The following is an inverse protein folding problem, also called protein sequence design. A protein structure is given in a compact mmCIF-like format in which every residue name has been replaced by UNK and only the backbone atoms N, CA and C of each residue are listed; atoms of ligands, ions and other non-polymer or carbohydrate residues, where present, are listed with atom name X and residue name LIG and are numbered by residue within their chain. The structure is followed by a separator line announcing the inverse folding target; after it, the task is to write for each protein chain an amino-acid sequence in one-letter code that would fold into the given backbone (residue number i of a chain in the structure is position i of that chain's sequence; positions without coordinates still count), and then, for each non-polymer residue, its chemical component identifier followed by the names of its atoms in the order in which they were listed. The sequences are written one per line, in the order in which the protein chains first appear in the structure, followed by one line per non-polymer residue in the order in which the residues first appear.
data_IF_611884997470
#
_entry.id   IF_611884997470
#
_cell.length_a   1.000
_cell.length_b   1.000
_cell.length_c   1.000
_cell.angle_alpha   90.00
_cell.angle_beta   90.00
_cell.angle_gamma   90.00
#
_symmetry.space_group_name_H-M   'P 1'
#
loop_
_entity.id
_entity.type
_entity.pdbx_description
1 polymer ?
#
# COMPACT_ATOMS: atom_id res chain seq x y z
N UNK A 1 70.22 -11.81 0.23
CA UNK A 1 68.73 -12.76 1.29
C UNK A 1 68.32 -11.80 2.14
N UNK A 2 67.42 -10.68 2.09
CA UNK A 2 66.88 -10.38 3.36
C UNK A 2 65.19 -10.18 2.27
N UNK A 3 64.21 -10.87 2.94
CA UNK A 3 62.93 -11.16 2.55
C UNK A 3 61.86 -9.88 3.06
N UNK A 4 61.74 -9.10 2.36
CA UNK A 4 60.11 -7.99 2.14
C UNK A 4 59.37 -8.75 2.29
N UNK A 5 59.00 -8.80 3.31
CA UNK A 5 57.78 -9.43 4.17
C UNK A 5 56.75 -8.43 4.83
N UNK A 6 55.75 -7.89 4.00
CA UNK A 6 54.76 -7.69 4.59
C UNK A 6 53.60 -6.40 3.93
N UNK A 7 53.86 -6.47 2.92
CA UNK A 7 52.53 -5.44 2.38
C UNK A 7 50.92 -6.48 2.56
N UNK A 8 51.14 -6.57 4.16
CA UNK A 8 49.12 -6.67 4.40
C UNK A 8 48.54 -5.67 5.11
N UNK A 9 48.70 -5.02 3.26
CA UNK A 9 47.47 -3.58 3.63
C UNK A 9 45.85 -4.28 4.09
N UNK A 10 45.66 -4.01 5.33
CA UNK A 10 44.34 -4.05 5.79
C UNK A 10 43.41 -3.89 4.44
N UNK A 11 42.69 -4.64 4.08
CA UNK A 11 41.21 -4.84 3.70
C UNK A 11 40.63 -3.95 4.93
N UNK A 12 40.48 -3.38 5.59
CA UNK A 12 39.33 -2.32 5.89
C UNK A 12 38.49 -2.36 4.75
N UNK A 13 37.44 -3.56 4.88
CA UNK A 13 35.85 -3.03 4.08
C UNK A 13 35.42 -2.01 4.27
N UNK A 14 35.87 -0.92 2.91
CA UNK A 14 36.09 0.03 2.17
C UNK A 14 34.18 -0.23 2.52
N UNK A 15 33.35 0.80 3.15
CA UNK A 15 32.20 0.43 3.47
C UNK A 15 31.55 0.87 1.54
N UNK A 16 30.81 -0.14 0.70
CA UNK A 16 30.39 -0.01 -0.42
C UNK A 16 29.36 1.34 -0.28
N UNK A 17 29.65 2.77 -1.54
CA UNK A 17 29.21 4.14 -1.01
C UNK A 17 27.58 4.21 -1.77
N UNK A 18 27.41 3.03 -2.71
CA UNK A 18 26.12 3.07 -3.36
C UNK A 18 24.90 2.79 -2.25
N UNK A 19 24.41 2.30 -1.14
CA UNK A 19 23.68 2.29 -0.41
C UNK A 19 23.54 3.46 0.67
N UNK A 20 22.78 4.75 0.95
CA UNK A 20 22.42 5.21 2.26
C UNK A 20 22.09 4.53 3.41
N UNK A 21 22.33 4.87 4.69
CA UNK A 21 22.56 4.16 5.68
C UNK A 21 20.87 4.19 6.20
N UNK A 22 20.16 5.42 5.59
CA UNK A 22 18.80 5.34 5.88
C UNK A 22 18.33 4.31 5.27
N UNK A 23 18.41 4.20 4.08
CA UNK A 23 17.46 3.86 3.17
C UNK A 23 17.58 2.27 3.28
N UNK A 24 18.64 1.36 3.55
CA UNK A 24 19.29 -0.14 3.95
C UNK A 24 18.44 -0.03 4.71
N UNK A 25 18.07 0.88 6.25
CA UNK A 25 17.27 0.17 7.42
C UNK A 25 15.78 0.39 6.97
N UNK A 26 15.47 1.22 6.03
CA UNK A 26 13.95 0.73 5.13
C UNK A 26 14.11 -0.30 4.48
N UNK A 27 14.79 -0.92 3.76
CA UNK A 27 14.87 -2.12 2.92
C UNK A 27 14.81 -3.51 4.01
N UNK A 28 15.32 -3.55 5.06
CA UNK A 28 15.50 -4.06 5.68
C UNK A 28 13.96 -4.55 6.95
N UNK A 29 13.32 -3.09 6.92
CA UNK A 29 11.92 -3.64 7.59
C UNK A 29 11.63 -3.93 6.77
N UNK A 30 11.04 -3.12 5.51
CA UNK A 30 10.56 -3.96 4.36
C UNK A 30 10.38 -5.32 4.04
N UNK A 31 12.03 -5.89 3.94
CA UNK A 31 11.88 -7.34 4.29
C UNK A 31 11.69 -8.30 5.03
N UNK A 32 12.22 -7.60 6.43
CA UNK A 32 11.25 -8.38 7.34
C UNK A 32 9.38 -8.47 7.16
N UNK A 33 9.46 -7.21 6.97
CA UNK A 33 7.52 -7.08 6.95
C UNK A 33 7.10 -8.40 6.01
N UNK A 34 7.59 -8.17 4.25
CA UNK A 34 7.51 -9.26 3.70
C UNK A 34 7.59 -10.52 4.08
N UNK A 35 8.76 -10.78 4.77
CA UNK A 35 9.30 -12.61 5.61
C UNK A 35 8.01 -12.63 6.53
N UNK A 36 7.58 -11.60 7.08
CA UNK A 36 6.91 -11.99 8.42
C UNK A 36 5.07 -12.43 7.69
N UNK A 37 4.97 -11.30 6.94
CA UNK A 37 3.13 -11.59 6.62
C UNK A 37 3.80 -13.05 5.81
N UNK A 38 4.67 -13.16 4.68
CA UNK A 38 4.69 -14.24 3.28
C UNK A 38 4.99 -15.54 4.69
N UNK A 39 5.61 -15.55 5.60
CA UNK A 39 5.47 -16.80 6.44
C UNK A 39 4.42 -16.74 7.26
N UNK A 40 3.54 -16.07 7.79
CA UNK A 40 2.56 -16.10 8.44
C UNK A 40 1.55 -16.79 7.50
N UNK A 41 1.14 -16.35 6.00
CA UNK A 41 0.11 -16.65 4.96
C UNK A 41 1.27 -18.28 4.78
N UNK A 42 2.06 -19.03 4.61
CA UNK A 42 2.58 -19.80 4.26
C UNK A 42 2.42 -20.82 5.37
N UNK A 43 2.33 -20.95 6.92
CA UNK A 43 1.97 -21.52 8.06
C UNK A 43 0.38 -21.81 8.19
N UNK A 44 -0.42 -20.62 7.79
CA UNK A 44 -1.84 -20.97 7.56
C UNK A 44 -2.57 -21.62 6.55
N UNK A 45 -1.48 -21.60 4.80
CA UNK A 45 -2.05 -21.98 4.01
C UNK A 45 -1.54 -23.74 3.97
N UNK A 46 -0.43 -23.71 4.72
CA UNK A 46 0.02 -25.33 4.74
C UNK A 46 0.11 -26.11 5.78
N UNK A 47 -0.57 -25.20 7.05
CA UNK A 47 -1.25 -25.80 8.41
C UNK A 47 -2.96 -26.47 8.28
N UNK A 48 -3.43 -25.31 7.82
CA UNK A 48 -4.65 -25.25 8.00
C UNK A 48 -5.71 -24.81 6.41
N UNK A 49 -5.51 -25.13 5.38
CA UNK A 49 -5.81 -25.18 4.20
C UNK A 49 -7.12 -24.58 4.23
N UNK A 50 -8.52 -25.71 4.58
CA UNK A 50 -9.74 -25.53 4.77
C UNK A 50 -9.67 -24.48 5.35
N UNK A 51 -9.13 -23.96 6.14
CA UNK A 51 -9.95 -22.45 7.22
C UNK A 51 -9.59 -21.49 5.75
N UNK A 52 -8.48 -21.37 5.06
CA UNK A 52 -7.94 -20.00 3.98
C UNK A 52 -9.62 -20.31 3.31
N UNK A 53 -9.59 -21.78 2.49
CA UNK A 53 -10.74 -21.97 1.56
C UNK A 53 -11.92 -21.37 2.40
N UNK A 54 -12.40 -21.36 3.28
CA UNK A 54 -14.03 -21.37 3.97
C UNK A 54 -13.51 -19.99 3.88
N UNK A 55 -12.73 -18.85 4.52
CA UNK A 55 -12.89 -17.70 4.40
C UNK A 55 -13.20 -17.04 3.09
N UNK A 56 -12.32 -17.47 1.95
CA UNK A 56 -12.66 -17.10 1.36
C UNK A 56 -13.85 -17.57 -0.09
N UNK A 57 -14.75 -18.57 0.41
CA UNK A 57 -15.57 -19.53 -0.22
C UNK A 57 -15.44 -20.39 -1.09
N UNK A 58 -14.23 -20.58 -1.12
CA UNK A 58 -13.44 -21.28 -2.48
C UNK A 58 -13.80 -23.15 -1.93
N UNK A 59 -14.47 -23.74 -3.30
CA UNK A 59 -14.21 -25.01 -3.03
C UNK A 59 -13.31 -25.95 -2.07
N UNK A 60 -13.67 -26.67 -1.13
CA UNK A 60 -12.32 -27.28 -0.77
C UNK A 60 -11.73 -28.54 -1.13
N UNK A 61 -12.35 -29.07 -1.97
CA UNK A 61 -11.75 -30.94 -2.20
C UNK A 61 -11.03 -30.82 -3.31
N UNK A 62 -11.08 -29.56 -3.83
CA UNK A 62 -10.60 -29.22 -5.45
C UNK A 62 -8.96 -28.27 -4.97
N UNK A 63 -8.48 -27.61 -3.94
CA UNK A 63 -7.77 -27.06 -3.76
C UNK A 63 -6.56 -27.24 -2.70
N UNK A 64 -7.26 -28.25 -1.83
CA UNK A 64 -6.64 -28.33 -0.27
C UNK A 64 -4.88 -28.72 -0.54
N UNK A 65 -4.34 -29.86 -1.34
CA UNK A 65 -3.21 -29.80 -1.49
C UNK A 65 -2.65 -28.77 -2.67
N UNK A 66 -2.77 -27.91 -3.62
CA UNK A 66 -2.30 -27.10 -3.99
C UNK A 66 -2.10 -25.96 -3.08
N UNK A 67 -3.34 -25.38 -2.23
CA UNK A 67 -2.81 -24.77 -1.05
C UNK A 67 -1.59 -25.07 0.17
N UNK A 68 -1.57 -25.99 0.06
CA UNK A 68 -0.64 -26.65 1.36
C UNK A 68 0.78 -26.25 0.07
N UNK A 69 1.02 -26.98 -1.23
CA UNK A 69 1.90 -26.99 -2.06
C UNK A 69 2.29 -24.99 -1.83
N UNK A 70 1.52 -24.45 -1.90
CA UNK A 70 1.71 -23.68 -2.36
C UNK A 70 2.04 -22.66 -1.21
N UNK A 71 2.16 -23.27 0.40
CA UNK A 71 2.26 -22.31 2.05
C UNK A 71 3.83 -23.29 2.07
N UNK A 72 4.25 -24.41 1.53
CA UNK A 72 5.71 -24.53 1.62
C UNK A 72 6.70 -23.78 0.59
N UNK A 73 6.30 -23.36 -0.88
CA UNK A 73 7.12 -22.25 -1.78
C UNK A 73 6.84 -21.00 -0.81
N UNK A 74 6.17 -20.46 -0.05
CA UNK A 74 5.63 -19.16 0.35
C UNK A 74 6.79 -19.20 1.37
N UNK A 75 6.76 -20.29 2.23
CA UNK A 75 7.65 -20.80 3.11
C UNK A 75 9.14 -20.68 2.89
N UNK A 76 9.51 -20.87 1.95
CA UNK A 76 10.94 -21.36 1.28
C UNK A 76 11.13 -19.44 1.08
N UNK A 77 10.16 -18.73 0.17
CA UNK A 77 10.24 -17.47 -0.31
C UNK A 77 10.18 -16.45 1.53
N UNK A 78 9.58 -16.65 2.51
CA UNK A 78 9.56 -16.05 3.21
C UNK A 78 11.11 -16.10 3.90
N UNK A 79 11.91 -17.05 4.32
CA UNK A 79 13.21 -17.41 4.30
C UNK A 79 14.28 -16.47 3.52
N UNK A 80 14.16 -16.82 2.30
CA UNK A 80 14.50 -15.98 1.12
C UNK A 80 14.31 -13.79 1.93
N UNK A 81 13.20 -13.61 1.76
CA UNK A 81 13.44 -11.96 2.51
C UNK A 81 13.50 -11.73 3.96
N UNK A 82 13.78 -13.14 4.60
CA UNK A 82 14.47 -13.33 5.99
C UNK A 82 15.85 -12.74 5.72
N UNK A 83 16.68 -13.79 4.91
CA UNK A 83 17.88 -13.55 4.94
C UNK A 83 18.51 -12.04 3.94
N UNK A 84 17.47 -11.94 3.04
CA UNK A 84 17.36 -10.22 2.17
C UNK A 84 17.44 -9.59 3.72
N UNK A 85 16.87 -9.12 4.57
CA UNK A 85 16.55 -7.87 5.25
C UNK A 85 17.45 -8.46 6.18
N UNK A 86 18.51 -9.05 6.66
CA UNK A 86 19.65 -9.21 7.28
C UNK A 86 21.05 -9.11 6.19
N UNK A 87 20.99 -9.16 5.18
CA UNK A 87 22.11 -9.17 3.77
C UNK A 87 21.84 -8.79 2.61
N UNK A 88 21.51 -6.98 2.85
CA UNK A 88 20.83 -6.64 1.52
C UNK A 88 21.74 -6.46 0.35
N UNK A 89 23.35 -6.33 0.55
CA UNK A 89 24.30 -6.51 -0.62
C UNK A 89 24.46 -7.51 -1.71
N UNK A 90 23.72 -8.98 -0.87
CA UNK A 90 23.47 -10.05 -1.56
C UNK A 90 22.39 -10.20 -1.87
N UNK A 91 21.12 -9.53 -1.67
CA UNK A 91 19.90 -9.72 -1.38
C UNK A 91 19.06 -9.72 -2.86
N UNK A 92 19.71 -9.39 -3.82
CA UNK A 92 18.84 -8.65 -5.02
C UNK A 92 18.58 -10.14 -6.38
N UNK A 93 18.82 -11.11 -6.04
CA UNK A 93 18.53 -12.06 -6.65
C UNK A 93 17.63 -12.69 -6.08
N UNK A 94 17.45 -12.79 -4.58
CA UNK A 94 16.35 -13.27 -4.00
C UNK A 94 15.04 -12.43 -3.91
N UNK A 95 15.25 -11.20 -4.03
CA UNK A 95 14.24 -9.98 -4.30
C UNK A 95 13.62 -10.14 -5.62
N UNK A 96 14.77 -10.46 -6.92
CA UNK A 96 14.46 -10.22 -7.86
C UNK A 96 13.23 -11.20 -8.73
N UNK A 97 13.53 -12.65 -7.76
CA UNK A 97 12.60 -13.94 -7.72
C UNK A 97 11.36 -13.60 -7.04
N UNK A 98 11.71 -12.97 -5.82
CA UNK A 98 10.35 -12.88 -5.24
C UNK A 98 9.64 -11.72 -5.96
N UNK A 99 9.94 -10.46 -7.29
CA UNK A 99 8.98 -9.88 -7.50
C UNK A 99 8.43 -10.51 -8.62
N UNK A 100 9.60 -11.82 -8.98
CA UNK A 100 8.46 -12.40 -10.39
C UNK A 100 6.88 -13.10 -9.86
N UNK A 101 7.79 -13.74 -8.91
CA UNK A 101 6.29 -14.93 -8.47
C UNK A 101 5.83 -13.51 -8.10
N UNK A 102 5.63 -12.65 -7.45
CA UNK A 102 4.08 -11.83 -6.84
C UNK A 102 3.97 -11.05 -8.22
N UNK A 103 4.44 -10.82 -9.43
CA UNK A 103 3.91 -10.55 -10.56
C UNK A 103 2.94 -11.06 -11.44
N UNK A 104 3.66 -12.90 -11.28
CA UNK A 104 3.11 -13.83 -11.68
C UNK A 104 1.67 -14.52 -11.13
N UNK A 105 1.70 -14.15 -10.15
CA UNK A 105 0.72 -14.70 -9.11
C UNK A 105 -0.69 -14.00 -9.24
N UNK A 106 -0.61 -12.42 -9.47
CA UNK A 106 -1.94 -11.83 -9.87
C UNK A 106 -2.57 -11.80 -11.43
N UNK A 107 -1.54 -12.17 -12.45
CA UNK A 107 -1.61 -12.73 -13.46
C UNK A 107 -1.97 -13.97 -13.36
N UNK A 108 -1.84 -14.55 -12.93
CA UNK A 108 -1.84 -16.60 -12.72
C UNK A 108 -3.72 -16.12 -11.79
N UNK A 109 -3.82 -15.54 -10.93
CA UNK A 109 -5.13 -15.44 -10.73
C UNK A 109 -6.02 -14.41 -11.22
N UNK A 110 -5.92 -13.89 -11.98
CA UNK A 110 -7.16 -12.97 -13.18
C UNK A 110 -7.24 -14.10 -13.82
N UNK A 111 -6.75 -15.03 -14.33
CA UNK A 111 -6.89 -16.11 -15.16
C UNK A 111 -7.84 -17.15 -14.50
N UNK A 112 -7.45 -17.60 -13.48
CA UNK A 112 -8.08 -18.47 -12.66
C UNK A 112 -9.21 -18.29 -12.04
N UNK A 113 -9.70 -16.88 -12.03
CA UNK A 113 -10.96 -16.18 -11.89
C UNK A 113 -12.05 -15.81 -12.80
N UNK A 114 -11.22 -15.82 -14.04
CA UNK A 114 -11.91 -15.49 -15.46
C UNK A 114 -12.37 -17.00 -15.85
N UNK A 115 -11.76 -17.96 -15.39
CA UNK A 115 -11.72 -19.21 -15.89
C UNK A 115 -13.09 -19.72 -14.97
N UNK A 116 -13.60 -19.06 -14.17
CA UNK A 116 -14.48 -19.60 -13.18
C UNK A 116 -13.63 -20.48 -12.19
N UNK A 117 -12.48 -20.72 -12.15
CA UNK A 117 -11.80 -21.80 -11.21
C UNK A 117 -11.47 -21.28 -9.62
N UNK A 118 -11.48 -19.75 -9.31
CA UNK A 118 -11.14 -18.73 -8.11
C UNK A 118 -12.24 -18.30 -8.33
N UNK A 119 -12.99 -17.97 -7.07
CA UNK A 119 -13.88 -16.56 -6.69
C UNK A 119 -12.59 -15.36 -6.40
N UNK A 120 -13.46 -14.60 -7.02
CA UNK A 120 -12.98 -13.19 -6.77
C UNK A 120 -12.64 -12.52 -5.31
N UNK A 121 -13.16 -12.98 -4.49
CA UNK A 121 -13.13 -12.79 -2.65
C UNK A 121 -11.68 -13.42 -2.56
N UNK A 122 -11.23 -13.44 -3.25
CA UNK A 122 -9.75 -14.16 -2.78
C UNK A 122 -8.76 -12.98 -3.24
N UNK A 123 -9.39 -12.00 -4.02
CA UNK A 123 -8.41 -10.66 -4.37
C UNK A 123 -7.36 -10.06 -3.13
N UNK A 124 -8.36 -10.47 -1.59
CA UNK A 124 -7.91 -10.06 -0.83
C UNK A 124 -6.75 -10.09 -0.56
N UNK A 125 -6.40 -11.54 -0.76
CA UNK A 125 -5.13 -12.41 -0.38
C UNK A 125 -3.97 -11.72 -1.57
N UNK A 126 -4.46 -11.48 -2.64
CA UNK A 126 -3.47 -10.83 -3.62
C UNK A 126 -2.93 -9.23 -3.40
N UNK A 127 -4.00 -8.68 -2.60
CA UNK A 127 -3.22 -7.43 -2.14
C UNK A 127 -2.08 -7.32 -1.72
N UNK A 128 -2.67 -8.24 -0.14
CA UNK A 128 -1.58 -8.30 1.10
C UNK A 128 -0.28 -9.15 0.56
N UNK A 129 -0.63 -9.74 -0.03
CA UNK A 129 0.81 -11.17 -0.75
C UNK A 129 1.26 -10.82 -1.49
N UNK A 130 0.87 -9.67 -2.79
CA UNK A 130 1.68 -10.02 -4.24
C UNK A 130 1.91 -8.34 -4.27
N UNK A 131 0.57 -7.88 -4.35
CA UNK A 131 0.48 -6.40 -4.62
C UNK A 131 1.16 -5.09 -3.97
N UNK A 132 1.05 -5.23 -2.65
CA UNK A 132 1.77 -3.83 -1.94
C UNK A 132 3.19 -3.95 -1.76
N UNK A 133 3.82 -5.22 -2.11
CA UNK A 133 5.67 -5.38 -2.16
C UNK A 133 6.05 -5.30 -3.77
N UNK A 134 5.30 -5.01 -4.46
CA UNK A 134 5.78 -4.89 -5.72
C UNK A 134 6.66 -3.53 -5.71
N UNK A 135 6.32 -2.17 -5.18
CA UNK A 135 6.78 -0.75 -5.41
C UNK A 135 8.32 -1.10 -4.46
N UNK A 136 8.07 -1.55 -2.98
CA UNK A 136 9.45 -1.85 -1.89
C UNK A 136 10.65 -2.80 -3.24
N UNK A 137 10.07 -3.86 -3.78
CA UNK A 137 10.44 -4.47 -4.14
C UNK A 137 11.36 -4.28 -5.94
N UNK A 138 10.61 -3.67 -6.62
CA UNK A 138 11.28 -2.93 -7.50
C UNK A 138 12.21 -1.86 -7.27
N UNK A 139 11.94 -1.09 -6.60
CA UNK A 139 12.60 0.29 -5.96
C UNK A 139 14.16 -0.69 -5.47
N UNK A 140 14.20 -1.50 -4.81
CA UNK A 140 15.16 -1.88 -3.79
C UNK A 140 16.04 -2.82 -5.23
N UNK A 141 15.72 -3.08 -5.99
CA UNK A 141 16.36 -3.66 -7.43
C UNK A 141 16.82 -2.68 -8.27
N UNK A 142 16.08 -1.69 -8.64
CA UNK A 142 16.85 -0.15 -9.31
C UNK A 142 17.80 0.62 -7.93
N UNK A 143 17.68 0.07 -7.11
CA UNK A 143 18.68 1.23 -6.20
C UNK A 143 20.13 1.25 -6.70
N UNK A 144 20.44 2.60 -6.47
CA UNK A 144 21.94 2.89 -7.16
C UNK A 144 21.76 2.78 -8.58
N UNK A 145 20.23 3.09 -9.29
CA UNK A 145 20.46 3.16 -11.00
C UNK A 145 19.41 4.82 -11.27
N UNK A 146 19.53 5.43 -11.88
CA UNK A 146 19.04 6.30 -12.83
C UNK A 146 17.58 6.25 -12.91
N UNK A 147 16.87 5.19 -13.58
CA UNK A 147 15.56 4.55 -13.12
C UNK A 147 15.10 4.90 -11.82
N UNK A 148 15.76 4.22 -11.06
CA UNK A 148 15.68 4.56 -9.10
C UNK A 148 15.13 5.87 -9.07
N UNK A 149 15.97 6.32 -9.06
CA UNK A 149 15.91 8.08 -8.59
C UNK A 149 14.94 8.41 -9.65
N UNK A 150 14.70 8.81 -10.77
CA UNK A 150 13.66 9.17 -11.86
C UNK A 150 12.39 8.82 -10.97
N UNK A 151 11.85 7.18 -10.93
CA UNK A 151 10.93 6.84 -10.13
C UNK A 151 10.49 7.42 -8.94
N UNK A 152 11.71 7.61 -8.07
CA UNK A 152 11.18 8.19 -6.48
C UNK A 152 10.89 9.65 -7.10
N UNK A 153 11.93 10.49 -7.80
CA UNK A 153 11.00 12.25 -8.18
C UNK A 153 9.91 11.82 -8.75
N UNK A 154 9.39 10.82 -8.88
CA UNK A 154 7.63 10.87 -9.40
C UNK A 154 6.54 11.04 -8.35
N UNK A 155 7.11 10.70 -6.90
CA UNK A 155 6.20 10.16 -6.36
C UNK A 155 4.88 11.03 -5.83
N UNK A 156 5.74 12.59 -5.65
CA UNK A 156 4.00 13.45 -5.60
C UNK A 156 3.70 13.92 -6.79
N UNK A 157 4.50 13.94 -7.52
CA UNK A 157 2.92 13.87 -9.32
C UNK A 157 2.36 12.71 -9.22
N UNK A 158 2.65 11.53 -9.29
CA UNK A 158 2.10 10.20 -9.51
C UNK A 158 0.90 10.17 -8.15
N UNK A 159 1.16 10.16 -6.93
CA UNK A 159 0.27 10.98 -5.92
C UNK A 159 -0.58 11.60 -6.20
N UNK A 160 -0.13 12.95 -6.88
CA UNK A 160 -1.51 13.75 -7.35
C UNK A 160 -2.24 13.52 -8.30
N UNK A 161 -2.17 12.76 -8.80
CA UNK A 161 -2.64 11.97 -10.13
C UNK A 161 -3.51 11.24 -9.97
N UNK A 162 -2.82 10.00 -9.11
CA UNK A 162 -3.82 8.85 -8.65
C UNK A 162 -4.83 9.12 -7.74
N UNK A 163 -4.68 10.09 -6.74
CA UNK A 163 -5.61 10.61 -6.36
C UNK A 163 -6.55 11.30 -6.58
N UNK A 164 -6.22 12.15 -7.44
CA UNK A 164 -7.06 12.77 -8.51
C UNK A 164 -8.38 12.04 -9.56
N UNK A 165 -7.57 10.45 -10.17
CA UNK A 165 -8.36 9.91 -10.20
C UNK A 165 -9.25 9.42 -9.82
N UNK A 166 -8.57 8.75 -8.56
CA UNK A 166 -9.94 8.52 -7.65
C UNK A 166 -10.58 9.08 -6.32
N UNK A 167 -10.56 9.88 -6.84
CA UNK A 167 -11.68 11.47 -6.39
C UNK A 167 -12.67 11.53 -7.81
N UNK A 168 -11.85 11.51 -8.68
CA UNK A 168 -13.14 11.22 -10.08
C UNK A 168 -13.74 10.28 -10.16
N UNK A 169 -13.01 9.41 -10.07
CA UNK A 169 -13.95 8.07 -9.78
C UNK A 169 -14.97 7.58 -8.84
N UNK A 170 -14.54 7.98 -7.20
CA UNK A 170 -15.69 8.75 -6.42
C UNK A 170 -17.01 8.96 -6.95
N UNK A 171 -16.83 10.54 -7.57
CA UNK A 171 -17.79 11.27 -7.94
C UNK A 171 -18.78 10.67 -8.97
N UNK A 172 -17.97 10.34 -10.46
CA UNK A 172 -18.98 9.63 -11.51
C UNK A 172 -19.03 7.91 -11.22
N UNK A 173 -18.63 7.41 -10.61
CA UNK A 173 -18.62 6.10 -10.97
C UNK A 173 -19.38 5.18 -9.45
N UNK A 174 -18.31 5.70 -8.24
CA UNK A 174 -18.77 4.98 -7.00
C UNK A 174 -19.96 5.40 -6.42
N UNK A 175 -20.20 7.07 -6.37
CA UNK A 175 -21.15 7.75 -5.48
C UNK A 175 -22.66 6.99 -5.28
N UNK A 176 -23.18 6.45 -6.44
CA UNK A 176 -24.64 5.72 -6.82
C UNK A 176 -24.65 4.01 -5.55
N UNK A 177 -23.54 3.86 -5.84
CA UNK A 177 -23.04 2.75 -4.88
C UNK A 177 -22.36 3.09 -3.38
N UNK A 178 -22.39 3.93 -2.93
CA UNK A 178 -21.94 4.61 -1.37
C UNK A 178 -23.67 4.65 -0.31
N UNK A 179 -23.09 5.18 0.69
CA UNK A 179 -24.36 5.46 1.78
C UNK A 179 -24.40 6.88 1.45
N UNK A 180 -23.98 7.97 0.41
CA UNK A 180 -24.42 8.99 0.31
C UNK A 180 -26.34 9.04 -0.46
N UNK A 181 -25.97 7.61 -0.76
CA UNK A 181 -28.14 7.28 -1.83
C UNK A 181 -27.89 6.60 0.03
N UNK A 182 -29.38 6.93 0.62
CA UNK A 182 -29.88 6.55 1.63
C UNK A 182 -30.63 5.28 1.55
N UNK A 183 -30.98 5.06 0.44
CA UNK A 183 -31.89 3.59 0.08
C UNK A 183 -30.95 2.67 0.17
N UNK A 184 -30.37 1.49 0.45
CA UNK A 184 -29.85 0.15 0.13
C UNK A 184 -30.15 -0.46 -1.11
N UNK A 185 -31.58 -0.31 -1.22
CA UNK A 185 -31.81 -1.11 -2.27
C UNK A 185 -31.02 -0.87 -3.81
N UNK A 186 -31.54 0.71 -3.81
CA UNK A 186 -30.73 1.18 -4.62
C UNK A 186 -29.60 0.97 -5.33
N UNK A 187 -28.34 1.12 -4.06
CA UNK A 187 -27.22 1.33 -4.05
C UNK A 187 -26.32 -0.45 -4.41
N UNK A 188 -26.82 -1.61 -3.91
CA UNK A 188 -27.36 -3.16 -4.02
C UNK A 188 -27.25 -3.07 -5.94
N UNK A 189 -28.47 -2.56 -6.60
CA UNK A 189 -29.08 -2.51 -7.71
C UNK A 189 -28.12 -2.01 -8.62
N UNK A 190 -27.12 -0.53 -7.95
CA UNK A 190 -26.25 -0.09 -8.94
C UNK A 190 -24.92 -0.83 -9.12
N UNK A 191 -24.50 -1.38 -7.71
CA UNK A 191 -23.49 -2.05 -8.23
C UNK A 191 -23.69 -3.63 -9.00
N UNK A 192 -24.54 -3.88 -8.72
CA UNK A 192 -25.13 -5.32 -9.60
C UNK A 192 -25.35 -4.67 -10.78
N UNK A 193 -25.31 -3.86 -11.52
CA UNK A 193 -25.67 -3.59 -13.01
C UNK A 193 -23.99 -2.66 -13.47
N UNK A 194 -23.25 -2.14 -12.33
CA UNK A 194 -22.24 -1.66 -12.89
C UNK A 194 -20.92 -2.52 -12.41
N UNK A 195 -20.77 -3.58 -12.41
CA UNK A 195 -20.23 -4.56 -11.03
C UNK A 195 -18.49 -4.06 -11.48
N UNK A 196 -18.02 -3.94 -12.73
CA UNK A 196 -17.07 -3.61 -13.53
C UNK A 196 -16.52 -2.38 -13.36
N UNK A 197 -17.26 -1.61 -13.35
CA UNK A 197 -17.07 -0.14 -12.81
C UNK A 197 -17.03 0.08 -11.27
N UNK A 198 -17.62 -0.62 -10.67
CA UNK A 198 -17.80 -0.84 -9.36
C UNK A 198 -15.88 -1.00 -8.88
N UNK A 199 -15.58 -2.20 -9.07
CA UNK A 199 -14.68 -2.82 -9.19
C UNK A 199 -13.56 -1.93 -9.58
N UNK A 200 -13.18 -1.48 -10.80
CA UNK A 200 -12.56 -0.67 -11.11
C UNK A 200 -12.42 0.81 -10.63
N UNK A 201 -13.44 1.57 -9.85
CA UNK A 201 -13.56 2.56 -9.31
C UNK A 201 -12.15 2.66 -8.11
N UNK A 202 -12.69 0.98 -7.30
CA UNK A 202 -11.56 0.79 -5.94
C UNK A 202 -10.65 0.64 -6.16
N UNK A 203 -9.93 0.15 -7.40
CA UNK A 203 -8.82 -0.31 -7.80
C UNK A 203 -8.22 1.26 -8.19
N UNK A 204 -8.93 2.55 -8.31
CA UNK A 204 -8.18 3.45 -8.23
C UNK A 204 -7.86 4.04 -7.22
N UNK A 205 -8.71 3.46 -5.99
CA UNK A 205 -8.74 3.78 -4.73
C UNK A 205 -7.55 3.20 -3.90
N UNK A 206 -7.28 2.11 -3.96
CA UNK A 206 -6.15 0.99 -3.82
C UNK A 206 -4.79 2.06 -4.28
N UNK A 207 -4.61 2.03 -5.69
CA UNK A 207 -3.58 2.99 -6.31
C UNK A 207 -3.46 4.25 -5.54
N UNK A 208 -4.60 5.27 -5.24
CA UNK A 208 -4.03 6.31 -4.81
C UNK A 208 -3.64 6.28 -3.24
N UNK A 209 -4.07 5.01 -2.42
CA UNK A 209 -3.23 4.85 -0.95
C UNK A 209 -2.08 4.08 -1.27
N UNK A 210 -1.76 3.31 -1.72
CA UNK A 210 -0.36 2.80 -2.46
C UNK A 210 0.84 4.63 -2.87
N UNK A 211 -0.20 5.13 -3.58
CA UNK A 211 1.09 6.41 -3.94
C UNK A 211 1.53 7.34 -3.03
N UNK A 212 0.13 7.36 -1.77
CA UNK A 212 0.25 8.65 -0.93
C UNK A 212 1.49 8.09 -0.12
N UNK A 213 1.45 6.79 0.65
CA UNK A 213 2.27 6.05 1.00
C UNK A 213 4.03 6.12 0.61
N UNK A 214 3.81 6.45 -0.95
CA UNK A 214 5.27 6.72 -1.51
C UNK A 214 5.52 7.88 -1.52
N UNK A 215 4.40 8.72 -1.60
CA UNK A 215 4.75 10.46 -1.36
C UNK A 215 5.50 10.48 -0.25
N UNK A 216 4.82 9.88 0.87
CA UNK A 216 5.08 10.32 2.30
C UNK A 216 6.33 9.53 2.59
N UNK A 217 6.74 8.70 2.15
CA UNK A 217 8.18 8.13 1.95
C UNK A 217 9.31 9.10 1.37
N UNK A 218 8.66 9.69 0.02
CA UNK A 218 9.52 10.74 -0.67
C UNK A 218 10.18 11.79 0.28
N UNK A 219 8.91 11.84 0.75
CA UNK A 219 9.04 13.64 1.88
C UNK A 219 9.54 12.93 3.02
N UNK A 220 9.35 12.16 4.13
CA UNK A 220 9.99 11.30 4.78
C UNK A 220 11.62 11.08 4.82
N UNK A 221 12.37 10.97 3.72
CA UNK A 221 13.20 11.26 3.60
C UNK A 221 14.10 12.32 3.54
N UNK A 222 12.95 13.52 3.18
CA UNK A 222 13.97 14.54 3.32
C UNK A 222 13.28 15.33 4.38
N UNK A 223 13.23 15.01 5.25
CA UNK A 223 13.08 15.55 6.75
C UNK A 223 14.62 15.23 7.75
N UNK A 224 14.79 16.16 7.84
CA UNK A 224 16.25 16.60 9.11
C UNK A 224 15.87 15.14 10.07
N UNK A 225 14.67 15.03 10.94
CA UNK A 225 15.04 14.03 11.48
C UNK A 225 14.45 12.96 11.43
N UNK A 226 14.87 12.09 11.47
CA UNK A 226 14.72 10.99 10.33
C UNK A 226 13.74 9.84 11.52
N UNK A 227 13.51 9.98 12.67
CA UNK A 227 12.76 9.48 13.91
C UNK A 227 11.32 9.86 13.19
N UNK A 228 11.34 11.22 13.03
CA UNK A 228 9.53 11.85 12.70
C UNK A 228 9.01 10.96 10.79
N UNK A 229 9.95 11.04 10.44
CA UNK A 229 10.01 10.15 8.97
C UNK A 229 9.25 8.80 9.24
N UNK A 230 10.18 8.10 10.24
CA UNK A 230 9.88 6.56 10.45
C UNK A 230 8.46 6.57 11.19
N UNK A 231 8.24 7.37 12.25
CA UNK A 231 7.10 7.33 12.88
C UNK A 231 6.01 7.84 11.82
N UNK A 232 5.48 8.40 11.06
CA UNK A 232 5.31 9.01 9.95
C UNK A 232 4.40 7.74 9.08
N UNK A 233 5.62 7.26 8.69
CA UNK A 233 5.64 6.09 7.83
C UNK A 233 4.89 4.55 8.25
N UNK A 234 5.05 4.88 9.52
CA UNK A 234 4.80 3.14 10.45
C UNK A 234 3.06 3.84 10.52
N UNK A 235 2.74 4.94 11.12
CA UNK A 235 1.64 5.41 11.13
C UNK A 235 0.46 5.20 9.78
N UNK A 236 1.08 5.54 8.29
CA UNK A 236 0.81 5.99 7.15
C UNK A 236 0.70 4.31 6.98
N UNK A 237 1.22 3.10 7.36
CA UNK A 237 1.48 1.76 6.64
C UNK A 237 0.27 1.28 7.57
N UNK A 238 -0.22 1.51 8.81
CA UNK A 238 -1.23 1.30 9.03
C UNK A 238 -2.49 1.78 8.85
N UNK A 239 -2.84 3.13 8.32
CA UNK A 239 -4.12 3.99 7.39
C UNK A 239 -3.80 2.63 6.14
N UNK A 240 -2.52 2.49 5.99
CA UNK A 240 -2.98 1.98 4.50
C UNK A 240 -3.62 0.44 4.29
N UNK A 241 -3.11 -0.32 5.64
CA UNK A 241 -3.76 -1.62 5.85
C UNK A 241 -5.23 -1.84 6.13
N UNK A 242 -6.25 -0.64 7.14
CA UNK A 242 -7.33 -0.36 7.03
C UNK A 242 -7.81 -0.14 5.20
N UNK A 243 -7.29 0.76 4.70
CA UNK A 243 -7.66 1.00 3.25
C UNK A 243 -7.83 -0.20 2.44
N UNK A 244 -6.43 -1.05 2.54
CA UNK A 244 -6.58 -2.16 1.54
C UNK A 244 -7.49 -3.22 1.92
N UNK A 245 -7.86 -3.04 3.41
CA UNK A 245 -8.68 -4.01 3.99
C UNK A 245 -10.33 -3.91 3.24
N UNK A 246 -10.35 -2.30 3.50
CA UNK A 246 -11.62 -1.99 3.21
C UNK A 246 -11.66 -2.25 1.50
N UNK A 247 -11.52 -1.60 0.74
CA UNK A 247 -10.73 -1.38 -0.80
C UNK A 247 -11.03 -3.26 -1.36
N UNK A 248 -10.28 -3.83 -0.96
CA UNK A 248 -10.73 -5.14 -0.89
C UNK A 248 -11.84 -5.70 -0.93
N UNK A 249 -12.63 -5.58 0.71
CA UNK A 249 -13.04 -6.11 0.41
C UNK A 249 -14.76 -5.25 -0.38
N UNK A 250 -14.39 -4.38 -0.54
CA UNK A 250 -15.32 -4.03 -1.74
C UNK A 250 -15.63 -4.46 -2.82
N UNK A 251 -14.26 -4.32 -3.43
CA UNK A 251 -14.27 -5.21 -4.76
C UNK A 251 -14.78 -6.64 -4.88
N UNK A 252 -13.83 -7.87 -3.95
CA UNK A 252 -14.39 -8.69 -4.09
C UNK A 252 -15.63 -9.30 -3.53
N UNK A 253 -16.33 -8.81 -2.52
CA UNK A 253 -17.18 -9.50 -1.86
C UNK A 253 -18.69 -9.11 -2.20
N UNK A 254 -18.89 -7.27 -3.04
CA UNK A 254 -20.28 -6.79 -3.42
C UNK A 254 -20.36 -6.96 -4.57
N UNK A 255 -21.81 -7.37 -5.19
CA UNK A 255 -22.77 -6.90 -3.81
C UNK A 255 -23.82 -7.80 -3.45
N UNK A 256 -22.90 -9.32 -3.50
CA UNK A 256 -23.71 -10.48 -2.67
C UNK A 256 -23.76 -10.06 -1.07
N UNK A 257 -22.65 -9.55 -0.25
CA UNK A 257 -22.82 -9.51 1.17
C UNK A 257 -22.54 -7.85 1.20
N UNK A 258 -23.37 -7.12 0.88
CA UNK A 258 -23.29 -5.76 1.34
C UNK A 258 -23.79 -5.02 2.48
N UNK A 259 -24.28 -5.70 3.14
CA UNK A 259 -25.58 -5.69 4.25
C UNK A 259 -24.03 -5.81 5.56
N UNK A 260 -23.28 -7.11 5.36
CA UNK A 260 -22.08 -7.11 6.33
C UNK A 260 -20.70 -6.52 6.24
N UNK A 261 -20.49 -6.28 5.00
CA UNK A 261 -19.04 -5.58 4.51
C UNK A 261 -19.36 -4.03 4.23
N UNK A 262 -20.53 -3.88 3.38
CA UNK A 262 -20.51 -2.41 3.12
C UNK A 262 -19.96 -1.33 4.86
N UNK A 263 -20.93 -1.25 5.47
CA UNK A 263 -20.80 -0.48 6.69
C UNK A 263 -19.43 -0.44 7.53
N UNK A 264 -18.90 -1.58 7.49
CA UNK A 264 -17.75 -2.32 8.20
C UNK A 264 -16.39 -1.63 7.19
N UNK A 265 -16.35 -1.78 6.04
CA UNK A 265 -15.84 -0.67 5.29
C UNK A 265 -15.81 0.57 4.84
N UNK A 266 -16.51 1.20 4.85
CA UNK A 266 -17.41 2.63 5.24
C UNK A 266 -16.39 3.19 6.35
N UNK A 267 -16.57 2.48 7.26
CA UNK A 267 -15.98 2.76 8.58
C UNK A 267 -14.85 2.87 8.74
N UNK A 268 -14.00 1.79 8.00
CA UNK A 268 -12.21 1.22 7.75
C UNK A 268 -11.51 2.39 7.45
N UNK A 269 -12.20 2.80 6.21
CA UNK A 269 -11.90 3.60 4.90
C UNK A 269 -11.58 5.02 5.42
N UNK A 270 -13.24 5.22 5.97
CA UNK A 270 -13.45 6.67 5.97
C UNK A 270 -12.65 7.24 7.69
N UNK A 271 -12.96 6.35 8.44
CA UNK A 271 -12.21 6.97 9.95
C UNK A 271 -10.78 6.47 9.82
N UNK A 272 -10.58 5.07 10.26
CA UNK A 272 -8.67 5.31 10.80
C UNK A 272 -8.25 5.05 9.23
N UNK A 273 -8.29 4.84 8.42
CA UNK A 273 -7.52 4.48 7.12
C UNK A 273 -6.89 6.22 6.80
N UNK A 274 -8.15 7.25 6.29
CA UNK A 274 -7.70 8.63 6.36
C UNK A 274 -7.54 9.00 7.20
N UNK A 275 -7.69 8.83 9.04
CA UNK A 275 -7.36 9.72 9.82
C UNK A 275 -5.86 9.38 9.87
N UNK A 276 -5.62 8.28 10.09
CA UNK A 276 -3.96 7.83 10.02
C UNK A 276 -3.12 8.76 9.49
N UNK A 277 -3.21 8.60 7.61
CA UNK A 277 -3.00 9.13 6.82
C UNK A 277 -2.94 10.71 7.25
N UNK A 278 -3.98 11.48 8.06
CA UNK A 278 -4.09 12.66 8.17
C UNK A 278 -3.22 12.97 9.82
N UNK A 279 -2.53 12.25 10.33
CA UNK A 279 -2.09 11.88 11.09
C UNK A 279 -0.35 12.37 10.97
N UNK A 280 -0.35 10.92 9.74
CA UNK A 280 0.84 10.80 9.17
C UNK A 280 1.57 12.09 8.50
N UNK A 281 1.21 12.96 7.62
CA UNK A 281 1.15 14.17 6.55
C UNK A 281 1.16 15.12 7.74
N UNK A 282 0.01 15.52 9.10
CA UNK A 282 0.63 16.74 10.08
C UNK A 282 1.72 16.43 10.75
N UNK A 283 2.58 15.15 11.05
CA UNK A 283 3.48 14.76 11.52
C UNK A 283 4.49 15.27 10.95
N UNK A 284 4.65 15.07 9.24
CA UNK A 284 5.47 15.55 8.19
C UNK A 284 5.83 17.04 7.93
N UNK A 285 4.35 17.71 8.23
CA UNK A 285 4.32 18.42 8.04
C UNK A 285 5.25 19.42 9.69
N UNK A 286 5.00 19.05 10.86
CA UNK A 286 5.44 19.54 11.88
C UNK A 286 7.05 19.18 11.69
N UNK A 287 7.48 18.01 11.24
CA UNK A 287 9.26 17.74 11.39
C UNK A 287 9.65 18.46 9.85
N UNK A 288 8.90 18.92 9.14
CA UNK A 288 9.46 20.29 7.88
C UNK A 288 10.10 21.34 8.51
N UNK A 289 11.01 21.97 8.07
CA UNK A 289 11.69 23.16 8.76
C UNK A 289 11.01 23.96 7.58
N UNK A 290 10.45 24.98 7.62
CA UNK A 290 10.36 26.09 6.43
C UNK A 290 9.10 26.09 5.34
N UNK A 291 8.15 25.00 6.36
CA UNK A 291 6.44 25.39 5.76
C UNK A 291 5.94 26.49 6.48
N UNK A 292 6.16 27.88 6.05
CA UNK A 292 5.39 28.91 6.55
C UNK A 292 4.52 29.32 5.64
N UNK A 293 3.77 30.45 6.18
CA UNK A 293 2.93 31.73 5.21
C UNK A 293 1.77 30.88 4.61
N UNK A 294 1.50 31.01 3.59
CA UNK A 294 0.41 30.68 2.90
C UNK A 294 0.20 28.98 2.47
N UNK A 295 1.52 28.84 2.41
CA UNK A 295 1.46 27.37 2.11
C UNK A 295 1.34 26.46 3.09
N UNK A 296 2.31 26.92 4.51
CA UNK A 296 1.52 26.14 5.88
C UNK A 296 -0.07 26.49 6.09
N UNK A 297 -0.90 27.23 5.38
CA UNK A 297 -2.44 27.67 5.74
C UNK A 297 -2.88 26.73 4.83
N UNK A 298 -2.30 26.53 3.45
CA UNK A 298 -2.55 25.39 2.54
C UNK A 298 -2.51 24.00 3.00
N UNK A 299 -1.60 23.53 3.52
CA UNK A 299 -0.98 22.85 4.18
C UNK A 299 -2.21 22.15 5.20
N UNK A 300 -2.41 23.06 6.43
CA UNK A 300 -3.08 22.78 7.31
C UNK A 300 -4.73 22.53 6.95
N UNK A 301 -5.14 23.40 5.97
CA UNK A 301 -6.63 23.20 5.73
C UNK A 301 -6.82 21.94 4.83
N UNK A 302 -5.73 21.62 4.16
CA UNK A 302 -5.69 19.76 4.26
C UNK A 302 -5.88 18.60 5.38
N UNK A 303 -5.21 19.03 6.04
CA UNK A 303 -5.45 17.57 7.40
C UNK A 303 -6.43 18.19 8.27
N UNK A 304 -6.63 19.58 8.26
CA UNK A 304 -8.22 20.01 9.01
C UNK A 304 -9.39 19.41 8.03
N UNK A 305 -9.55 19.26 6.39
CA UNK A 305 -10.84 18.54 5.61
C UNK A 305 -9.78 17.14 6.47
N UNK A 306 -9.25 16.44 6.43
CA UNK A 306 -8.91 14.64 6.48
C UNK A 306 -9.28 14.66 7.85
N UNK A 307 -8.98 15.28 8.65
CA UNK A 307 -9.49 15.22 10.21
C UNK A 307 -11.15 15.18 10.40
N UNK A 308 -11.53 16.18 9.66
CA UNK A 308 -12.92 16.07 9.47
C UNK A 308 -14.07 15.33 9.18
N UNK A 309 -13.05 14.57 7.59
CA UNK A 309 -13.63 13.81 7.23
C UNK A 309 -13.34 11.99 8.20
N UNK A 310 -13.22 12.14 8.78
CA UNK A 310 -12.68 10.94 9.92
C UNK A 310 -13.92 11.19 11.39
N UNK A 311 -14.04 12.33 11.36
CA UNK A 311 -14.72 12.79 12.37
C UNK A 311 -16.08 12.56 12.17
N UNK A 312 -16.43 12.66 10.86
CA UNK A 312 -17.70 12.43 9.64
C UNK A 312 -18.33 11.72 9.78
N UNK A 313 -16.85 10.35 9.34
CA UNK A 313 -17.16 8.97 9.05
C UNK A 313 -18.16 8.06 10.52
N UNK A 314 -17.38 8.35 11.56
CA UNK A 314 -17.21 8.01 12.89
C UNK A 314 -18.93 8.68 13.84
N UNK A 315 -19.11 9.86 13.10
CA UNK A 315 -20.64 10.33 13.77
C UNK A 315 -21.50 9.87 12.96
N UNK A 316 -21.15 9.05 11.59
CA UNK A 316 -22.60 8.62 10.56
C UNK A 316 -23.07 9.68 9.73
N UNK A 317 -22.39 10.41 9.51
CA UNK A 317 -22.85 11.97 8.47
C UNK A 317 -21.93 12.23 7.36
N UNK A 318 -22.90 11.43 6.60
CA UNK A 318 -22.12 10.99 5.05
C UNK A 318 -21.82 12.37 4.21
N UNK A 319 -23.21 13.17 4.53
CA UNK A 319 -22.59 14.38 3.84
C UNK A 319 -21.61 15.29 4.33
N UNK A 320 -21.47 15.24 5.75
CA UNK A 320 -20.25 15.84 6.06
C UNK A 320 -18.54 14.99 5.47
N UNK A 321 -18.69 13.54 5.43
CA UNK A 321 -17.56 12.76 4.38
C UNK A 321 -17.83 13.53 3.10
N UNK A 322 -18.76 13.62 2.40
CA UNK A 322 -18.42 14.12 0.92
C UNK A 322 -18.25 15.60 0.90
N UNK A 323 -18.24 16.54 1.62
CA UNK A 323 -17.61 17.57 2.15
C UNK A 323 -16.65 17.93 1.93
N UNK A 324 -16.12 16.61 3.14
CA UNK A 324 -14.79 17.37 3.61
C UNK A 324 -13.86 16.24 2.45
N UNK A 325 -14.21 15.11 1.97
CA UNK A 325 -13.40 14.74 0.54
C UNK A 325 -13.52 15.41 -0.51
N UNK A 326 -13.83 16.58 -0.79
CA UNK A 326 -14.01 17.12 -2.09
C UNK A 326 -13.03 18.29 -1.82
N UNK A 327 -13.26 18.91 -0.76
CA UNK A 327 -12.42 19.76 -0.16
C UNK A 327 -11.01 19.96 -0.09
N UNK A 328 -10.38 17.95 0.44
CA UNK A 328 -9.33 17.02 0.44
C UNK A 328 -9.18 17.00 -0.46
N UNK A 329 -9.41 16.39 -1.36
CA UNK A 329 -8.82 16.09 -2.84
C UNK A 329 -8.87 17.04 -3.66
N UNK A 330 -9.25 18.10 -3.45
CA UNK A 330 -9.65 19.69 -4.60
C UNK A 330 -7.85 20.66 -4.05
N UNK A 331 -7.76 20.23 -2.68
CA UNK A 331 -6.62 21.23 -1.93
C UNK A 331 -4.88 19.98 -2.24
N UNK A 332 -5.37 18.72 -1.88
CA UNK A 332 -4.49 18.23 -1.71
C UNK A 332 -3.76 17.90 -3.43
N UNK A 333 -4.62 17.35 -3.85
CA UNK A 333 -3.70 17.26 -5.55
C UNK A 333 -3.08 17.90 -6.06
N UNK A 334 -3.45 19.81 -5.71
CA UNK A 334 -2.78 20.41 -6.38
C UNK A 334 -1.27 20.97 -5.55
N UNK A 335 -2.00 20.20 -3.91
CA UNK A 335 -0.60 20.67 -3.19
C UNK A 335 0.90 19.21 -3.67
N UNK A 336 0.49 18.81 -3.76
CA UNK A 336 1.46 17.55 -3.30
C UNK A 336 2.38 17.94 -4.82
N UNK A 337 1.74 18.41 -6.11
CA UNK A 337 2.33 18.84 -7.00
C UNK A 337 3.52 20.03 -6.96
N UNK A 338 2.88 20.89 -5.98
CA UNK A 338 3.47 22.36 -5.66
C UNK A 338 4.72 21.63 -4.61
N UNK A 339 4.42 20.93 -3.79
CA UNK A 339 5.16 20.21 -2.74
C UNK A 339 6.51 19.42 -3.30
N UNK A 340 6.14 18.61 -4.96
CA UNK A 340 7.09 17.78 -5.20
C UNK A 340 8.27 18.99 -5.96
N UNK A 341 6.90 20.21 -6.71
CA UNK A 341 8.60 20.96 -7.18
C UNK A 341 9.44 21.86 -6.24
N UNK A 342 9.06 22.04 -4.73
CA UNK A 342 9.73 22.96 -4.22
C UNK A 342 10.44 22.14 -2.71
N UNK A 343 10.60 20.47 -3.58
CA UNK A 343 11.39 19.96 -2.40
C UNK A 343 12.23 19.17 -3.26
N UNK A 344 12.26 19.45 -4.88
CA UNK A 344 13.13 18.77 -5.50
C UNK A 344 14.53 19.15 -5.63
#
# INVERSE_FOLDING_TARGET
MEGDRGQARSEVGVADPSLDLRRARHYRLFFGLAASVTAAFAIWAGLFPSNVLDVFQVDRPAYSILLRGLGLVDGLLAVGYAYAAFNLRRAKPFIAIGLAVRVIGPVAWVLAVAGGQLTARTFTLVIFLDLVWWIPFALFLLEGTRGGESLRALAPYACAVLNLTAAGALLLVLRPGTEVVPDPASRIQYITNNELLWRAGWVCWIAAALSLLAFYAWWAARVPAWGWGVAALAIASVGLLFDLTAESLLIAWLPKDYATVAPATSLLTGGPGNGLYTVAGALLTLATPGLRGWFATWTWTIWAAGFGLSAFTLAGNFLGVAVCSGVLFALFCPWAVVMGRKQA
#
